data_IF_853152875537
#
_entry.id   IF_853152875537
#
_cell.length_a   1.000
_cell.length_b   1.000
_cell.length_c   1.000
_cell.angle_alpha   90.00
_cell.angle_beta   90.00
_cell.angle_gamma   90.00
#
_symmetry.space_group_name_H-M   'P 1'
#
loop_
_entity.id
_entity.type
_entity.pdbx_description
1 polymer ?
#
# COMPACT_ATOMS: atom_id res chain seq x y z
N UNK A 1 60.15 -19.21 24.28
CA UNK A 1 59.80 -17.79 24.11
C UNK A 1 60.27 -16.73 23.71
N UNK A 2 59.23 -15.75 22.90
CA UNK A 2 57.37 -15.27 23.17
C UNK A 2 56.79 -15.29 21.69
N UNK A 3 55.94 -15.74 21.59
CA UNK A 3 55.41 -15.06 20.19
C UNK A 3 54.42 -14.05 20.74
N UNK A 4 54.45 -12.95 19.96
CA UNK A 4 53.57 -11.70 19.37
C UNK A 4 52.66 -12.31 18.24
N UNK A 5 51.41 -12.46 18.81
CA UNK A 5 50.38 -12.44 17.64
C UNK A 5 49.84 -10.61 17.56
N UNK A 6 50.18 -10.12 16.29
CA UNK A 6 49.31 -8.64 16.90
C UNK A 6 47.47 -9.08 16.31
N UNK A 7 47.07 -8.47 17.17
CA UNK A 7 45.58 -8.87 17.50
C UNK A 7 44.92 -7.85 16.70
N UNK A 8 44.82 -8.71 15.15
CA UNK A 8 43.84 -7.58 14.09
C UNK A 8 42.27 -7.45 14.93
N UNK A 9 41.89 -6.17 14.97
CA UNK A 9 40.53 -6.25 15.11
C UNK A 9 39.86 -6.11 13.98
N UNK A 10 38.98 -7.28 14.36
CA UNK A 10 38.04 -7.42 13.31
C UNK A 10 36.64 -6.31 13.11
N UNK A 11 36.57 -5.09 12.44
CA UNK A 11 35.55 -4.42 12.24
C UNK A 11 35.05 -5.00 11.80
N UNK A 12 33.89 -5.63 12.09
CA UNK A 12 32.06 -6.00 11.90
C UNK A 12 31.48 -4.62 11.58
N UNK A 13 31.40 -4.22 10.31
CA UNK A 13 30.76 -3.54 9.76
C UNK A 13 29.14 -4.24 9.68
N UNK A 14 27.97 -4.43 10.83
CA UNK A 14 26.73 -4.11 11.14
C UNK A 14 26.44 -3.71 9.63
N UNK A 15 26.10 -3.83 8.69
CA UNK A 15 25.29 -3.14 7.42
C UNK A 15 23.94 -3.66 8.29
N UNK A 16 23.20 -2.87 8.64
CA UNK A 16 21.60 -2.89 9.30
C UNK A 16 21.29 -2.85 7.45
N UNK A 17 20.84 -3.78 6.93
CA UNK A 17 20.12 -3.90 5.50
C UNK A 17 18.62 -3.48 6.17
N UNK A 18 18.26 -2.59 5.10
CA UNK A 18 17.10 -2.14 6.29
C UNK A 18 16.51 -2.28 5.04
N UNK A 19 15.55 -3.77 5.08
CA UNK A 19 14.89 -4.08 4.43
C UNK A 19 13.84 -3.20 4.37
N UNK A 20 13.43 -2.87 2.87
CA UNK A 20 12.58 -1.93 2.31
C UNK A 20 11.28 -2.83 2.57
N UNK A 21 10.75 -2.93 3.53
CA UNK A 21 9.44 -4.04 4.21
C UNK A 21 8.11 -3.22 4.10
N UNK A 22 7.41 -3.81 3.03
CA UNK A 22 5.77 -3.40 2.64
C UNK A 22 5.42 -3.23 3.92
N UNK A 23 4.52 -2.12 4.03
CA UNK A 23 3.81 -2.31 5.64
C UNK A 23 2.97 -3.02 5.96
N UNK A 24 2.79 -3.61 7.17
CA UNK A 24 1.74 -4.41 7.90
C UNK A 24 0.35 -4.34 7.04
N UNK A 25 0.10 -5.45 6.82
CA UNK A 25 -1.93 -5.42 6.67
C UNK A 25 -2.39 -4.15 7.97
N UNK A 26 -3.27 -3.41 7.48
CA UNK A 26 -3.80 -2.36 8.49
C UNK A 26 -5.49 -3.01 8.36
N UNK A 27 -5.94 -3.02 9.39
CA UNK A 27 -7.54 -3.60 9.83
C UNK A 27 -8.82 -2.97 8.92
N UNK A 28 -8.25 -1.92 8.23
CA UNK A 28 -9.01 -1.45 7.10
C UNK A 28 -9.08 -2.71 6.02
N UNK A 29 -7.88 -2.87 5.46
CA UNK A 29 -8.07 -3.70 4.20
C UNK A 29 -7.94 -4.93 5.66
N UNK A 30 -8.19 -5.88 5.97
CA UNK A 30 -7.99 -7.10 6.59
C UNK A 30 -9.86 -7.33 6.34
N UNK A 31 -10.79 -6.04 6.87
CA UNK A 31 -12.05 -6.20 7.13
C UNK A 31 -12.54 -6.10 5.16
N UNK A 32 -11.40 -5.71 4.59
CA UNK A 32 -12.34 -4.68 3.25
C UNK A 32 -13.00 -5.24 2.50
N UNK A 33 -12.97 -6.95 2.89
CA UNK A 33 -13.37 -8.45 1.66
C UNK A 33 -12.00 -9.06 0.94
N UNK A 34 -12.92 -9.85 -0.07
CA UNK A 34 -11.56 -10.60 -0.26
C UNK A 34 -10.34 -9.77 -1.80
N UNK A 35 -11.46 -9.27 -2.32
CA UNK A 35 -10.85 -8.64 -3.26
C UNK A 35 -9.67 -7.25 -2.91
N UNK A 36 -10.04 -6.95 -1.71
CA UNK A 36 -8.86 -5.74 -1.35
C UNK A 36 -7.91 -6.18 -0.72
N UNK A 37 -7.96 -7.37 -0.22
CA UNK A 37 -6.69 -8.11 0.47
C UNK A 37 -5.99 -8.64 -0.89
N UNK A 38 -6.03 -8.78 -1.34
CA UNK A 38 -6.00 -9.90 -2.66
C UNK A 38 -4.84 -8.22 -3.57
N UNK A 39 -5.30 -7.49 -3.29
CA UNK A 39 -5.07 -6.30 -3.84
C UNK A 39 -3.96 -5.76 -3.15
N UNK A 40 -3.80 -5.67 -1.88
CA UNK A 40 -2.74 -5.79 -0.86
C UNK A 40 -1.51 -6.54 -1.05
N UNK A 41 -1.94 -7.65 -1.05
CA UNK A 41 -1.01 -8.96 -1.46
C UNK A 41 -0.37 -8.83 -3.00
N UNK A 42 -1.08 -8.24 -3.71
CA UNK A 42 -0.16 -8.30 -4.94
C UNK A 42 0.71 -6.96 -5.43
N UNK A 43 0.06 -5.66 -4.12
CA UNK A 43 1.14 -4.40 -3.99
C UNK A 43 2.09 -4.94 -3.10
N UNK A 44 1.77 -5.76 -2.23
CA UNK A 44 3.40 -6.46 -1.08
C UNK A 44 4.19 -7.00 -1.97
N UNK A 45 3.68 -8.35 -3.08
CA UNK A 45 4.25 -8.60 -4.05
C UNK A 45 4.98 -7.67 -4.89
N UNK A 46 4.91 -6.25 -5.16
CA UNK A 46 5.93 -5.27 -6.35
C UNK A 46 4.82 -5.26 -7.30
N UNK A 47 3.76 -5.38 -7.14
CA UNK A 47 2.56 -5.62 -8.04
C UNK A 47 1.12 -4.20 -7.60
N UNK A 48 1.52 -3.18 -8.25
CA UNK A 48 0.32 -2.02 -8.34
C UNK A 48 -0.85 -2.02 -9.75
N UNK A 49 -2.19 -2.38 -9.74
CA UNK A 49 -3.22 -2.67 -10.46
C UNK A 49 -4.52 -1.66 -10.31
N UNK A 50 -4.33 -0.66 -11.89
CA UNK A 50 -5.57 -0.02 -12.26
C UNK A 50 -6.86 -0.63 -12.65
N UNK A 51 -6.40 -1.61 -13.51
CA UNK A 51 -7.58 -2.30 -13.90
C UNK A 51 -7.01 -3.40 -13.11
N UNK A 52 -8.18 -4.07 -12.74
CA UNK A 52 -8.06 -5.56 -11.75
C UNK A 52 -8.86 -7.00 -12.63
N UNK A 53 -8.28 -7.74 -12.39
CA UNK A 53 -8.50 -9.55 -13.09
C UNK A 53 -10.02 -9.46 -12.63
N UNK A 54 -10.40 -10.43 -13.32
CA UNK A 54 -11.70 -10.97 -13.16
C UNK A 54 -12.41 -11.40 -11.43
N UNK A 55 -11.58 -11.75 -11.13
CA UNK A 55 -11.59 -12.52 -9.69
C UNK A 55 -11.63 -11.22 -8.82
N UNK A 56 -11.31 -10.35 -9.10
CA UNK A 56 -11.49 -8.83 -8.25
C UNK A 56 -12.29 -7.89 -8.61
N UNK A 57 -13.35 -8.08 -9.98
CA UNK A 57 -14.17 -6.94 -10.77
C UNK A 57 -15.12 -6.65 -9.93
N UNK A 58 -15.74 -7.47 -8.65
CA UNK A 58 -16.80 -6.78 -8.16
C UNK A 58 -16.31 -5.87 -7.38
N UNK A 59 -15.23 -5.31 -7.74
CA UNK A 59 -14.76 -3.57 -6.68
C UNK A 59 -14.18 -2.54 -7.67
N UNK A 60 -14.37 -2.99 -9.09
CA UNK A 60 -13.46 -2.08 -9.86
C UNK A 60 -14.23 -0.83 -10.48
N UNK A 61 -15.19 -0.80 -10.50
CA UNK A 61 -16.11 0.42 -10.51
C UNK A 61 -15.79 1.49 -9.44
N UNK A 62 -15.98 1.22 -8.15
CA UNK A 62 -14.94 1.65 -6.99
C UNK A 62 -13.83 2.46 -6.81
N UNK A 63 -13.01 1.34 -7.29
CA UNK A 63 -11.72 1.32 -7.18
C UNK A 63 -11.53 2.52 -8.46
N UNK A 64 -12.15 2.31 -9.82
CA UNK A 64 -11.61 3.52 -11.12
C UNK A 64 -12.02 4.77 -10.54
N UNK A 65 -13.15 5.12 -9.88
CA UNK A 65 -14.23 6.17 -9.30
C UNK A 65 -13.10 6.74 -8.07
N UNK A 66 -12.35 5.88 -7.09
CA UNK A 66 -11.20 6.10 -6.17
C UNK A 66 -10.40 6.67 -6.86
N UNK A 67 -9.35 6.05 -7.71
CA UNK A 67 -8.08 6.18 -8.38
C UNK A 67 -8.37 7.47 -9.01
N UNK A 68 -9.12 7.91 -10.27
CA UNK A 68 -10.00 8.83 -10.58
C UNK A 68 -10.08 10.53 -10.23
N UNK A 69 -10.54 10.27 -8.67
CA UNK A 69 -11.26 11.55 -8.16
C UNK A 69 -10.37 11.83 -7.40
N UNK A 70 -9.64 10.52 -6.47
CA UNK A 70 -8.62 10.90 -5.33
C UNK A 70 -6.92 10.58 -5.81
N UNK A 71 -6.99 9.28 -6.22
CA UNK A 71 -5.97 9.15 -6.50
C UNK A 71 -4.55 9.84 -6.78
N UNK A 72 -4.51 11.12 -7.87
CA UNK A 72 -3.73 11.75 -8.35
C UNK A 72 -3.39 12.62 -6.96
N UNK A 73 -4.13 13.15 -6.35
CA UNK A 73 -4.30 14.00 -5.25
C UNK A 73 -3.13 13.60 -4.43
N UNK A 74 -3.94 12.43 -3.94
CA UNK A 74 -2.85 11.15 -2.64
C UNK A 74 -1.71 11.21 -3.36
N UNK A 75 -1.21 10.95 -4.12
CA UNK A 75 -0.08 10.41 -4.80
C UNK A 75 0.97 11.70 -4.89
N UNK A 76 0.51 12.78 -5.02
CA UNK A 76 0.83 14.69 -5.73
C UNK A 76 1.28 14.67 -4.08
N UNK A 77 0.55 14.53 -2.93
CA UNK A 77 0.77 14.65 -1.56
C UNK A 77 2.16 13.98 -0.85
N UNK A 78 1.81 12.60 -1.27
CA UNK A 78 3.03 11.95 -0.61
C UNK A 78 4.45 12.12 -1.63
N UNK A 79 4.64 12.46 -2.53
CA UNK A 79 5.92 12.65 -3.52
C UNK A 79 6.24 13.83 -3.00
N UNK A 80 5.54 14.84 -2.81
CA UNK A 80 6.01 16.45 -2.23
C UNK A 80 6.27 16.15 -1.36
N UNK A 81 5.80 15.69 0.18
CA UNK A 81 5.98 15.40 1.32
C UNK A 81 7.53 15.10 1.64
N UNK A 82 7.45 13.28 0.41
CA UNK A 82 8.64 12.97 0.84
C UNK A 82 10.23 13.74 0.40
N UNK A 83 9.79 14.13 -0.61
CA UNK A 83 10.89 14.92 -1.87
C UNK A 83 10.79 15.89 -2.25
N UNK A 84 10.23 16.91 -1.27
CA UNK A 84 10.33 18.76 -0.69
C UNK A 84 11.65 18.84 -1.37
N UNK A 85 11.52 19.61 -2.30
CA UNK A 85 12.39 19.99 -3.16
C UNK A 85 13.90 19.02 -4.55
N UNK A 86 13.11 17.96 -4.36
CA UNK A 86 14.16 16.36 -5.30
C UNK A 86 12.81 16.39 -5.90
N UNK A 87 12.79 16.62 -6.87
CA UNK A 87 12.00 16.45 -8.73
C UNK A 87 12.46 15.56 -8.67
N UNK A 88 13.56 15.32 -9.38
CA UNK A 88 14.37 14.26 -9.73
C UNK A 88 14.25 12.81 -9.34
N UNK A 89 14.39 12.87 -7.58
CA UNK A 89 14.02 11.69 -7.06
C UNK A 89 12.50 11.08 -7.21
N UNK A 90 11.46 11.87 -6.94
CA UNK A 90 10.14 11.52 -7.10
C UNK A 90 10.01 10.95 -8.13
N UNK A 91 10.55 11.67 -9.64
CA UNK A 91 10.17 10.97 -10.91
C UNK A 91 11.24 9.79 -11.23
N UNK A 92 12.14 9.44 -10.29
CA UNK A 92 13.21 8.04 -9.99
C UNK A 92 12.27 7.04 -9.61
N UNK A 93 11.51 7.89 -8.51
CA UNK A 93 10.40 6.59 -7.18
C UNK A 93 9.76 6.27 -8.08
N UNK A 94 8.69 6.72 -9.12
CA UNK A 94 8.08 6.20 -9.94
C UNK A 94 6.54 7.39 -9.75
N UNK A 95 6.87 8.59 -9.48
CA UNK A 95 5.15 9.43 -9.18
C UNK A 95 4.82 9.45 -10.46
N UNK A 96 5.53 10.05 -11.50
CA UNK A 96 4.77 10.13 -12.94
C UNK A 96 4.26 8.39 -13.60
N UNK A 97 4.75 7.53 -13.00
CA UNK A 97 3.64 6.35 -13.42
C UNK A 97 2.59 6.13 -12.95
N UNK A 98 2.72 6.06 -11.57
CA UNK A 98 1.00 6.13 -10.42
C UNK A 98 0.36 6.79 -10.60
N UNK A 99 0.63 8.77 -11.20
CA UNK A 99 -0.07 9.55 -11.64
C UNK A 99 -1.00 8.96 -12.85
N UNK A 100 -0.41 8.71 -14.09
CA UNK A 100 -0.51 7.63 -15.24
C UNK A 100 -1.26 6.85 -14.48
N UNK A 101 -1.23 5.85 -13.75
CA UNK A 101 -2.18 4.71 -13.65
C UNK A 101 -3.70 5.32 -13.07
N UNK A 102 -3.64 6.54 -11.83
CA UNK A 102 -4.32 6.71 -11.52
C UNK A 102 -5.35 7.35 -12.50
N UNK A 103 -4.81 7.95 -13.37
CA UNK A 103 -5.70 8.53 -14.37
C UNK A 103 -6.03 7.32 -15.48
N UNK A 104 -5.31 6.57 -15.57
CA UNK A 104 -6.03 5.10 -16.72
C UNK A 104 -5.19 5.95 -17.83
N UNK A 105 -4.28 6.53 -17.73
CA UNK A 105 -3.33 6.72 -19.24
C UNK A 105 -1.56 5.47 -18.98
N UNK A 106 -2.09 4.65 -18.20
CA UNK A 106 -1.14 3.35 -18.09
C UNK A 106 -2.27 2.22 -17.50
N UNK A 107 -2.69 1.33 -18.08
CA UNK A 107 -3.45 0.36 -17.54
C UNK A 107 -2.77 -0.94 -17.34
N UNK A 108 -1.56 -0.68 -17.97
CA UNK A 108 -0.68 -2.40 -17.47
C UNK A 108 -0.57 -2.49 -15.99
N UNK A 109 -0.12 -3.32 -15.28
CA UNK A 109 -0.03 -2.99 -14.09
C UNK A 109 1.63 -2.63 -14.07
N UNK A 110 1.98 -1.97 -12.84
CA UNK A 110 3.11 -1.56 -12.70
C UNK A 110 3.72 -2.20 -11.82
N UNK A 111 4.64 -2.88 -12.03
CA UNK A 111 5.58 -3.70 -11.01
C UNK A 111 7.09 -2.91 -10.89
N UNK A 112 7.29 -2.97 -9.21
CA UNK A 112 8.75 -2.81 -8.75
C UNK A 112 8.71 -3.75 -8.06
N UNK A 113 10.00 -3.04 -7.25
CA UNK A 113 11.05 -4.41 -6.68
C UNK A 113 10.65 -4.28 -4.99
N UNK A 114 9.73 -4.39 -4.05
CA UNK A 114 9.94 -3.75 -2.64
C UNK A 114 10.76 -3.60 -2.24
N UNK A 115 11.99 -4.76 -2.20
CA UNK A 115 12.59 -5.07 -1.51
C UNK A 115 14.04 -3.98 -2.16
N UNK A 116 14.03 -3.12 -3.31
CA UNK A 116 14.87 -2.31 -3.41
C UNK A 116 14.43 -0.81 -3.66
N UNK A 117 12.76 -0.44 -3.41
CA UNK A 117 12.97 1.05 -3.44
C UNK A 117 11.34 1.09 -2.09
N UNK A 118 11.63 1.90 -1.34
CA UNK A 118 10.56 1.91 -0.47
C UNK A 118 9.35 2.77 -0.81
N UNK A 119 9.69 3.20 -1.87
CA UNK A 119 8.50 4.79 -1.72
C UNK A 119 7.46 3.89 -2.88
N UNK A 120 7.74 2.94 -3.84
CA UNK A 120 6.59 2.83 -4.69
C UNK A 120 5.68 1.56 -4.02
N UNK A 121 6.50 0.51 -2.56
CA UNK A 121 5.37 0.12 -2.32
C UNK A 121 4.73 0.72 -1.22
N UNK A 122 5.16 1.92 -0.74
CA UNK A 122 4.41 2.64 -0.10
C UNK A 122 3.12 3.22 -0.41
N UNK A 123 3.27 4.27 -1.68
CA UNK A 123 2.64 4.81 -2.58
C UNK A 123 1.22 3.73 -2.49
N UNK A 124 1.64 2.61 -3.29
CA UNK A 124 0.39 1.29 -3.40
C UNK A 124 -0.35 1.35 -2.04
N UNK A 125 0.79 0.83 -0.58
CA UNK A 125 -0.01 0.60 0.21
C UNK A 125 -0.90 1.64 0.75
N UNK A 126 -0.35 2.67 0.59
CA UNK A 126 -1.26 4.44 0.62
C UNK A 126 -2.91 3.60 0.21
N UNK A 127 -2.53 4.02 -1.10
CA UNK A 127 -3.91 4.05 -1.95
C UNK A 127 -4.91 3.15 -1.39
N UNK A 128 -4.57 1.73 -1.52
CA UNK A 128 -5.31 0.67 -1.10
C UNK A 128 -5.67 0.88 0.14
N UNK A 129 -4.91 1.22 1.62
CA UNK A 129 -5.73 1.58 2.35
C UNK A 129 -6.96 2.45 2.61
N UNK A 130 -6.34 3.62 2.02
CA UNK A 130 -7.09 4.61 1.37
C UNK A 130 -8.37 4.44 1.22
N UNK A 131 -8.66 3.83 -0.28
CA UNK A 131 -9.75 2.71 -0.33
C UNK A 131 -10.17 2.02 0.43
N UNK A 132 -9.64 1.34 0.82
CA UNK A 132 -10.33 0.16 1.92
C UNK A 132 -11.18 0.90 3.20
N UNK A 133 -10.33 2.26 3.67
CA UNK A 133 -10.91 2.77 4.91
C UNK A 133 -12.27 3.76 4.44
N UNK A 134 -13.07 3.53 2.94
CA UNK A 134 -13.96 4.53 2.23
C UNK A 134 -15.17 3.55 2.68
N UNK A 135 -16.35 4.44 3.61
CA UNK A 135 -17.14 3.93 3.40
C UNK A 135 -17.84 3.43 2.25
N UNK A 136 -18.24 2.20 1.34
CA UNK A 136 -19.18 2.24 0.83
C UNK A 136 -20.60 1.87 0.96
N UNK A 137 -21.53 2.07 0.07
CA UNK A 137 -22.56 1.38 0.41
C UNK A 137 -22.98 0.26 0.88
N UNK A 138 -22.20 -0.74 -0.05
CA UNK A 138 -22.01 -2.12 0.66
C UNK A 138 -21.31 -2.45 1.50
N UNK A 139 -20.73 -2.08 2.32
CA UNK A 139 -19.83 -1.97 4.00
C UNK A 139 -20.65 -1.21 4.59
N UNK A 140 -20.98 -0.54 4.52
CA UNK A 140 -21.92 0.46 5.23
C UNK A 140 -23.45 -0.25 5.79
N UNK A 141 -24.04 -1.21 4.92
CA UNK A 141 -25.04 -2.36 4.99
C UNK A 141 -24.50 -3.45 5.56
N UNK A 142 -23.40 -3.80 5.30
CA UNK A 142 -22.46 -5.22 6.04
C UNK A 142 -21.95 -4.27 7.52
N UNK A 143 -21.48 -3.12 7.74
CA UNK A 143 -21.15 -2.81 8.93
C UNK A 143 -22.77 -2.66 9.60
N UNK A 144 -23.73 -2.31 9.23
CA UNK A 144 -24.75 -1.95 9.65
C UNK A 144 -25.86 -3.46 10.18
N UNK A 145 -25.30 -4.48 9.16
CA UNK A 145 -25.89 -6.07 9.94
C UNK A 145 -24.94 -6.12 10.93
N UNK A 146 -23.42 -6.47 11.12
CA UNK A 146 -22.76 -6.60 12.21
C UNK A 146 -23.13 -5.94 13.28
N UNK A 147 -23.15 -4.71 13.46
CA UNK A 147 -23.77 -3.65 14.45
C UNK A 147 -25.07 -4.45 15.11
N UNK A 148 -25.93 -4.70 14.07
CA UNK A 148 -27.59 -5.49 15.15
C UNK A 148 -27.38 -6.55 15.19
N UNK A 149 -26.66 -7.54 14.90
CA UNK A 149 -25.82 -8.86 15.37
C UNK A 149 -25.40 -8.97 16.48
N UNK A 150 -24.28 -7.44 17.31
CA UNK A 150 -23.63 -7.33 18.00
C UNK A 150 -24.55 -6.83 19.48
N UNK A 151 -25.86 -6.43 19.13
CA UNK A 151 -26.74 -5.84 20.24
C UNK A 151 -26.66 -7.01 21.49
N UNK A 152 -26.34 -6.62 23.05
CA UNK A 152 -26.33 -7.64 23.71
C UNK A 152 -28.21 -7.24 23.73
N UNK A 153 -28.71 -8.03 24.27
CA UNK A 153 -30.25 -7.72 24.84
C UNK A 153 -30.48 -6.65 25.81
N UNK A 154 -30.58 -5.40 25.92
CA UNK A 154 -31.09 -4.80 27.02
C UNK A 154 -32.59 -5.46 27.95
N UNK A 155 -32.23 -6.74 28.29
CA UNK A 155 -33.16 -6.97 29.17
C UNK A 155 -33.67 -5.70 29.99
N UNK A 156 -35.04 -5.70 29.71
CA UNK A 156 -35.43 -4.71 30.55
C UNK A 156 -35.92 -5.50 31.92
N UNK A 157 -35.59 -4.82 33.23
CA UNK A 157 -36.41 -5.76 34.23
C UNK A 157 -36.74 -3.81 35.06
#
# INVERSE_FOLDING_TARGET
>A
MKIFFPLCALVVFAVTWVEAVFPPMPDSVASGGEEIRALWEAASQGTFMNVLPPNMAGIQNEWTNFLSTEGEDIINRYYKETFRDKIFAAKFHGHGKFVKMANFALTKPYQYHPNTDAYKPQVAALLIETFASRPTPARKVQWAKDLRLGRPGTGST
#
